data_IF_321943699238
#
_entry.id   IF_321943699238
#
_cell.length_a   1.000
_cell.length_b   1.000
_cell.length_c   1.000
_cell.angle_alpha   90.00
_cell.angle_beta   90.00
_cell.angle_gamma   90.00
#
_symmetry.space_group_name_H-M   'P 1'
#
loop_
_entity.id
_entity.type
_entity.pdbx_description
1 polymer ?
#
# COMPACT_ATOMS: atom_id res chain seq x y z
N UNK A 1 23.05 -54.77 46.09
CA UNK A 1 23.12 -54.65 44.97
C UNK A 1 22.07 -53.36 44.70
N UNK A 2 21.83 -52.04 45.14
CA UNK A 2 20.99 -50.75 44.79
C UNK A 2 21.30 -50.42 43.25
N UNK A 3 20.45 -50.41 42.40
CA UNK A 3 20.25 -49.77 41.12
C UNK A 3 19.20 -48.54 41.30
N UNK A 4 19.98 -47.29 40.83
CA UNK A 4 19.65 -45.95 40.91
C UNK A 4 19.41 -45.55 39.37
N UNK A 5 18.18 -45.68 39.67
CA UNK A 5 17.22 -45.08 37.90
C UNK A 5 17.86 -44.02 38.07
N UNK A 6 18.69 -43.50 37.01
CA UNK A 6 18.21 -42.12 37.05
C UNK A 6 17.55 -41.26 35.40
N UNK A 7 16.10 -40.43 36.18
CA UNK A 7 15.39 -40.31 34.97
C UNK A 7 15.78 -38.73 34.83
N UNK A 8 15.91 -39.17 33.02
CA UNK A 8 16.42 -37.76 32.43
C UNK A 8 15.38 -37.06 32.47
N UNK A 9 15.12 -36.08 32.86
CA UNK A 9 13.98 -34.95 32.85
C UNK A 9 14.58 -34.10 31.28
N UNK A 10 13.57 -34.44 30.09
CA UNK A 10 13.82 -33.31 28.91
C UNK A 10 13.11 -32.36 29.45
N UNK A 11 13.84 -31.37 28.98
CA UNK A 11 13.12 -29.74 29.26
C UNK A 11 12.81 -29.28 27.49
N UNK A 12 11.28 -29.29 27.32
CA UNK A 12 10.72 -29.17 26.20
C UNK A 12 11.12 -27.44 26.41
N UNK A 13 12.27 -26.84 25.73
CA UNK A 13 11.95 -25.51 24.92
C UNK A 13 10.86 -24.78 24.15
N UNK A 14 10.06 -23.93 24.42
CA UNK A 14 8.87 -23.41 23.73
C UNK A 14 9.40 -23.10 22.52
N UNK A 15 8.69 -23.42 21.44
CA UNK A 15 9.76 -22.95 20.39
C UNK A 15 8.95 -21.53 19.95
N UNK A 16 9.77 -20.11 20.56
CA UNK A 16 9.02 -18.77 20.06
C UNK A 16 8.69 -18.81 18.94
N UNK A 17 7.99 -19.10 18.49
CA UNK A 17 7.30 -18.68 16.63
C UNK A 17 7.22 -17.04 16.61
N UNK A 18 8.46 -16.47 16.27
CA UNK A 18 8.86 -15.01 15.86
C UNK A 18 7.21 -15.03 14.71
N UNK A 19 6.95 -13.95 14.89
CA UNK A 19 5.72 -13.28 14.35
C UNK A 19 6.39 -12.63 12.58
N UNK A 20 6.29 -13.86 11.83
CA UNK A 20 6.96 -13.47 10.25
C UNK A 20 5.97 -12.41 10.23
N UNK A 21 6.33 -11.13 10.12
CA UNK A 21 5.63 -9.98 9.41
C UNK A 21 6.06 -10.64 7.39
N UNK A 22 4.71 -10.22 7.98
CA UNK A 22 4.01 -10.33 6.38
C UNK A 22 4.32 -9.51 5.81
N UNK A 23 5.39 -9.67 4.52
CA UNK A 23 5.86 -8.90 3.91
C UNK A 23 4.92 -9.08 2.35
N UNK A 24 3.43 -8.25 2.07
CA UNK A 24 2.82 -9.07 1.31
C UNK A 24 2.20 -7.26 0.74
N UNK A 25 2.02 -7.60 -1.07
CA UNK A 25 0.79 -6.57 -1.20
C UNK A 25 -0.25 -7.07 -1.91
N UNK A 26 -1.07 -6.29 -2.37
CA UNK A 26 -2.64 -6.92 -3.10
C UNK A 26 -1.98 -6.11 -4.28
N UNK A 27 -2.14 -6.66 -5.15
CA UNK A 27 -2.67 -5.91 -6.83
C UNK A 27 -3.76 -6.35 -6.92
N UNK A 28 -4.68 -5.12 -7.53
CA UNK A 28 -6.27 -5.12 -8.14
C UNK A 28 -6.41 -4.45 -9.04
N UNK A 29 -7.03 -4.69 -10.32
CA UNK A 29 -7.62 -3.98 -11.00
C UNK A 29 -9.09 -3.17 -10.91
N UNK A 30 -8.84 -2.02 -10.81
CA UNK A 30 -10.24 -1.72 -10.59
C UNK A 30 -10.99 -1.51 -11.50
N UNK A 31 -12.41 -1.23 -11.65
CA UNK A 31 -13.51 -1.40 -13.15
C UNK A 31 -13.37 0.39 -12.89
N UNK A 32 -13.02 1.10 -12.46
CA UNK A 32 -12.97 2.65 -12.71
C UNK A 32 -11.65 2.72 -11.85
N UNK A 33 -11.13 3.50 -12.78
CA UNK A 33 -9.59 4.63 -11.68
C UNK A 33 -9.29 5.76 -12.85
N UNK A 34 -9.36 6.99 -11.19
CA UNK A 34 -9.33 8.08 -11.95
C UNK A 34 -8.44 9.13 -10.89
N UNK A 35 -7.39 9.50 -11.68
CA UNK A 35 -6.35 9.95 -11.09
C UNK A 35 -6.68 11.69 -11.29
N UNK A 36 -6.57 12.78 -10.53
CA UNK A 36 -6.66 14.40 -10.65
C UNK A 36 -5.54 14.97 -10.85
N UNK A 37 -4.71 16.12 -11.38
CA UNK A 37 -3.77 16.18 -11.21
C UNK A 37 -4.10 17.87 -11.50
N UNK A 38 -4.35 18.48 -10.49
CA UNK A 38 -5.06 19.86 -10.72
C UNK A 38 -6.21 19.79 -11.34
N UNK A 39 -6.36 20.26 -13.06
CA UNK A 39 -7.64 20.17 -13.56
C UNK A 39 -7.35 19.10 -14.54
N UNK A 40 -6.36 18.19 -14.50
CA UNK A 40 -6.07 16.98 -15.79
C UNK A 40 -6.71 16.05 -14.80
N UNK A 41 -7.19 15.27 -15.86
CA UNK A 41 -8.03 13.73 -15.26
C UNK A 41 -6.91 13.08 -16.12
N UNK A 42 -6.77 11.71 -15.41
CA UNK A 42 -5.82 10.69 -16.27
C UNK A 42 -6.35 9.36 -15.84
N UNK A 43 -6.54 8.41 -16.42
CA UNK A 43 -7.24 7.48 -15.70
C UNK A 43 -5.72 6.36 -15.32
N UNK A 44 -6.34 5.42 -14.62
CA UNK A 44 -5.16 4.78 -13.76
C UNK A 44 -5.87 2.72 -14.12
N UNK A 45 -5.70 1.80 -14.53
CA UNK A 45 -5.31 0.59 -14.68
C UNK A 45 -5.36 -0.50 -13.63
N UNK A 46 -3.95 -0.26 -12.69
CA UNK A 46 -3.73 -0.86 -11.87
C UNK A 46 -3.35 -0.38 -10.33
N UNK A 47 -4.05 -0.74 -9.15
CA UNK A 47 -4.11 -0.45 -8.12
C UNK A 47 -3.50 -1.55 -7.07
N UNK A 48 -2.14 -0.95 -6.57
CA UNK A 48 -1.11 -1.78 -5.52
C UNK A 48 -1.39 -1.21 -4.12
N UNK A 49 -1.57 -2.05 -3.13
CA UNK A 49 -2.08 -1.56 -2.05
C UNK A 49 -0.38 -2.57 -1.26
N UNK A 50 0.28 -2.28 -0.36
CA UNK A 50 1.18 -2.69 0.87
C UNK A 50 1.25 -1.83 2.06
N UNK A 51 1.94 -2.62 3.07
CA UNK A 51 1.62 -2.16 4.30
C UNK A 51 3.07 -1.56 4.02
N UNK A 52 3.07 -0.39 4.78
CA UNK A 52 4.02 0.89 4.86
C UNK A 52 4.41 0.42 6.74
N UNK A 53 5.62 0.00 7.17
CA UNK A 53 5.41 -0.31 8.88
C UNK A 53 4.63 -1.00 9.10
N UNK A 54 4.92 -0.92 10.30
CA UNK A 54 3.96 -1.44 11.28
C UNK A 54 2.05 -1.59 10.95
N UNK A 55 1.52 -0.91 10.44
CA UNK A 55 0.20 0.17 10.41
C UNK A 55 -0.40 1.32 9.39
N UNK A 56 1.04 1.70 8.72
CA UNK A 56 0.00 2.56 7.40
C UNK A 56 0.64 1.84 5.83
N UNK A 57 -0.34 2.28 5.56
CA UNK A 57 -0.74 1.76 3.66
C UNK A 57 0.37 2.53 2.82
N UNK A 58 0.79 1.45 2.20
CA UNK A 58 0.84 2.48 0.99
C UNK A 58 0.21 2.06 -0.64
N UNK A 59 -0.14 3.26 -1.31
CA UNK A 59 -1.30 3.10 -2.09
C UNK A 59 -0.68 3.32 -3.19
N UNK A 60 -0.65 2.70 -4.21
CA UNK A 60 -0.21 2.68 -5.66
C UNK A 60 -0.88 2.73 -6.87
N UNK A 61 -0.77 3.98 -7.10
CA UNK A 61 -2.32 4.13 -8.79
C UNK A 61 -0.93 3.84 -9.93
N UNK A 62 -1.05 2.98 -10.73
CA UNK A 62 -0.71 3.01 -12.50
C UNK A 62 -1.48 3.14 -13.21
N UNK A 63 -1.07 4.03 -14.53
CA UNK A 63 -2.01 4.05 -15.11
C UNK A 63 -0.96 3.97 -16.36
N UNK A 64 -1.19 3.73 -17.68
CA UNK A 64 -0.30 3.64 -18.99
C UNK A 64 -1.18 5.12 -19.53
N UNK A 65 0.54 5.73 -20.39
CA UNK A 65 -0.15 6.87 -21.11
C UNK A 65 0.15 6.17 -22.42
N UNK A 66 -1.03 5.75 -23.03
CA UNK A 66 -1.10 5.85 -24.52
C UNK A 66 -0.70 6.63 -25.68
N UNK A 67 -0.48 7.75 -25.38
CA UNK A 67 0.32 8.55 -26.28
C UNK A 67 2.04 8.33 -26.48
N UNK A 68 2.54 7.64 -24.65
CA UNK A 68 4.03 7.72 -25.09
C UNK A 68 4.77 6.17 -25.54
N UNK A 69 3.88 5.42 -25.04
CA UNK A 69 3.43 3.67 -24.70
C UNK A 69 4.53 3.75 -23.60
N UNK A 70 4.18 4.69 -22.28
CA UNK A 70 4.99 4.68 -21.70
C UNK A 70 4.12 4.41 -20.01
N UNK A 71 4.12 4.94 -18.77
CA UNK A 71 3.63 4.98 -17.77
C UNK A 71 3.35 5.65 -16.77
N UNK A 72 2.51 5.83 -15.79
CA UNK A 72 3.03 6.63 -14.83
C UNK A 72 2.21 6.16 -13.03
N UNK A 73 2.59 6.63 -12.33
CA UNK A 73 2.80 6.02 -10.99
C UNK A 73 2.43 6.92 -10.03
N UNK A 74 1.55 6.76 -9.43
CA UNK A 74 1.30 8.22 -8.09
C UNK A 74 0.97 6.64 -7.24
N UNK A 75 1.75 7.27 -6.18
CA UNK A 75 1.96 6.30 -4.98
C UNK A 75 1.46 7.53 -3.37
N UNK A 76 0.77 6.93 -2.99
CA UNK A 76 0.46 7.82 -1.58
C UNK A 76 1.08 6.38 -0.23
N UNK A 77 1.46 7.50 0.94
CA UNK A 77 1.95 6.69 1.79
C UNK A 77 0.85 7.45 3.22
N UNK A 78 0.00 6.57 3.91
CA UNK A 78 -0.39 6.66 4.68
C UNK A 78 0.14 6.75 5.88
N UNK A 79 0.18 7.66 6.88
CA UNK A 79 0.23 7.35 8.90
C UNK A 79 -0.32 5.72 9.03
N UNK A 80 -0.20 5.82 10.40
CA UNK A 80 -1.20 4.97 11.19
C UNK A 80 -2.50 5.31 11.05
N UNK A 81 -3.33 4.75 10.69
CA UNK A 81 -5.17 5.43 11.65
C UNK A 81 -4.97 5.15 12.55
N UNK A 82 -6.55 5.37 12.83
CA UNK A 82 -6.75 5.47 14.44
C UNK A 82 -7.25 3.56 14.18
N UNK A 83 -7.71 2.89 13.06
CA UNK A 83 -8.31 1.49 13.29
C UNK A 83 -7.13 0.51 12.12
N UNK A 84 -7.22 -0.39 12.74
CA UNK A 84 -5.99 -1.26 11.92
C UNK A 84 -6.37 -1.35 10.99
N UNK A 85 -5.47 -1.39 10.10
CA UNK A 85 -4.72 -2.04 8.84
C UNK A 85 -5.57 -2.70 8.16
N UNK A 86 -6.42 -2.13 6.91
CA UNK A 86 -7.47 -2.91 6.40
C UNK A 86 -6.83 -3.80 5.41
N UNK A 87 -5.63 -4.04 4.93
CA UNK A 87 -4.88 -4.92 4.43
C UNK A 87 -4.54 -6.18 5.16
N UNK A 88 -4.92 -7.25 5.21
CA UNK A 88 -4.78 -8.66 5.97
C UNK A 88 -3.94 -9.50 4.92
N UNK A 89 -2.97 -9.63 5.12
CA UNK A 89 -1.84 -10.74 4.76
C UNK A 89 -1.48 -12.62 5.48
N UNK A 90 -1.38 -12.89 5.03
CA UNK A 90 -0.73 -14.29 5.12
C UNK A 90 -0.13 -15.22 4.56
N UNK A 91 0.28 -16.71 4.66
CA UNK A 91 1.16 -17.33 3.70
C UNK A 91 0.19 -17.37 2.40
N UNK A 92 -0.99 -17.60 2.47
CA UNK A 92 -1.69 -17.71 1.30
C UNK A 92 -2.24 -16.25 0.53
N UNK A 93 -1.30 -15.20 1.04
CA UNK A 93 -1.67 -13.82 0.06
C UNK A 93 -1.92 -13.05 0.75
N UNK A 94 -2.55 -11.81 0.22
CA UNK A 94 -2.95 -10.32 0.78
C UNK A 94 -4.56 -10.04 0.38
N UNK A 95 -5.57 -9.92 1.07
CA UNK A 95 -6.71 -9.58 1.03
C UNK A 95 -7.11 -8.31 1.78
N UNK A 96 -8.01 -7.52 0.76
CA UNK A 96 -8.43 -6.00 1.48
C UNK A 96 -9.84 -6.24 2.47
N UNK A 97 -10.01 -5.98 3.45
CA UNK A 97 -11.21 -5.83 4.14
C UNK A 97 -11.76 -4.89 3.86
N UNK A 98 -12.93 -4.64 3.05
CA UNK A 98 -13.83 -3.55 2.33
C UNK A 98 -14.66 -2.64 3.73
N UNK A 99 -14.08 -3.02 5.06
CA UNK A 99 -14.69 -1.95 6.06
C UNK A 99 -14.37 -0.60 6.16
N UNK A 100 -14.80 0.31 6.12
CA UNK A 100 -14.79 1.85 5.85
C UNK A 100 -13.10 2.19 6.75
N UNK A 101 -12.34 2.72 6.64
CA UNK A 101 -11.05 3.02 6.88
C UNK A 101 -10.47 4.42 6.45
N UNK A 102 -9.80 5.05 7.00
CA UNK A 102 -9.27 6.27 6.79
C UNK A 102 -8.36 6.69 7.72
N UNK A 103 -7.25 7.33 6.81
CA UNK A 103 -5.97 7.88 7.70
C UNK A 103 -5.06 8.92 6.71
N UNK A 104 -4.23 9.76 7.39
CA UNK A 104 -3.91 11.19 7.14
C UNK A 104 -2.79 10.01 6.71
N UNK A 105 -2.25 11.30 5.42
CA UNK A 105 -0.99 11.31 4.64
C UNK A 105 0.27 11.20 5.12
N UNK A 106 1.43 10.90 4.91
CA UNK A 106 2.64 11.06 5.00
C UNK A 106 3.16 12.27 3.92
N UNK A 107 3.03 10.99 3.22
CA UNK A 107 4.16 11.37 1.46
C UNK A 107 3.20 11.20 0.38
N UNK A 108 3.48 12.24 -0.80
CA UNK A 108 3.26 10.86 -2.29
C UNK A 108 4.25 11.63 -2.89
N UNK A 109 4.32 10.64 -3.71
CA UNK A 109 5.11 11.02 -4.84
C UNK A 109 5.10 10.64 -6.43
N UNK A 110 5.78 11.10 -7.39
CA UNK A 110 4.86 10.75 -8.67
C UNK A 110 6.22 10.59 -9.52
N UNK A 111 6.08 9.52 -10.24
CA UNK A 111 6.91 8.83 -10.92
C UNK A 111 6.39 8.55 -12.55
N UNK A 112 7.54 9.16 -13.76
CA UNK A 112 7.08 8.36 -14.95
C UNK A 112 7.99 7.64 -15.92
N UNK A 113 7.44 6.66 -16.75
CA UNK A 113 8.35 5.56 -17.34
C UNK A 113 8.28 5.45 -18.72
N UNK A 114 9.51 5.61 -19.22
CA UNK A 114 9.32 5.47 -20.56
C UNK A 114 8.51 3.68 -21.36
N UNK A 115 8.40 3.78 -22.45
CA UNK A 115 8.28 3.02 -23.00
C UNK A 115 8.66 1.16 -22.55
N UNK A 116 10.08 1.28 -22.07
CA UNK A 116 10.83 0.35 -21.94
C UNK A 116 10.76 -0.01 -20.55
N UNK A 117 10.20 0.92 -19.90
CA UNK A 117 9.82 1.02 -17.96
C UNK A 117 10.73 1.56 -17.48
N UNK A 118 11.94 2.46 -17.90
CA UNK A 118 12.81 3.53 -17.41
C UNK A 118 12.06 4.61 -16.95
N UNK A 119 12.73 5.03 -15.54
CA UNK A 119 11.98 5.66 -14.92
C UNK A 119 12.42 7.19 -15.60
N UNK A 120 11.63 8.32 -15.85
CA UNK A 120 11.99 9.92 -16.41
C UNK A 120 12.33 10.31 -15.43
N UNK A 121 13.16 10.26 -15.04
CA UNK A 121 13.62 11.75 -14.14
C UNK A 121 13.84 10.64 -12.66
N UNK A 122 13.98 11.84 -11.70
CA UNK A 122 13.33 11.53 -10.27
C UNK A 122 12.28 11.46 -10.24
N UNK A 123 11.63 9.90 -8.86
CA UNK A 123 10.44 10.04 -8.45
C UNK A 123 10.90 11.66 -7.49
N UNK A 124 9.66 12.63 -7.94
CA UNK A 124 9.18 13.58 -6.85
C UNK A 124 8.22 13.18 -5.98
N UNK A 125 8.94 12.82 -4.23
CA UNK A 125 8.39 12.89 -3.57
C UNK A 125 8.35 13.56 -2.33
N UNK A 126 7.21 14.00 -1.98
CA UNK A 126 7.28 15.45 -1.17
C UNK A 126 5.78 14.36 0.16
N UNK A 127 6.02 15.27 1.51
CA UNK A 127 5.57 15.60 2.14
C UNK A 127 4.02 15.72 2.03
N UNK A 128 2.86 15.48 2.14
CA UNK A 128 1.49 15.87 1.71
C UNK A 128 0.78 16.06 2.89
N UNK A 129 0.07 16.84 3.10
CA UNK A 129 -1.68 16.97 4.20
C UNK A 129 -2.60 16.22 3.08
N UNK A 130 -3.52 15.73 3.80
CA UNK A 130 -4.25 14.92 3.14
C UNK A 130 -4.70 13.48 3.63
N UNK A 131 -5.72 12.56 3.16
CA UNK A 131 -6.00 11.81 3.17
C UNK A 131 -6.19 10.65 2.76
N UNK A 132 -6.10 9.43 2.71
CA UNK A 132 -6.61 7.80 2.27
C UNK A 132 -7.62 7.43 2.63
N UNK A 133 -8.70 7.04 2.31
CA UNK A 133 -9.36 5.86 2.35
C UNK A 133 -10.35 4.66 1.76
N UNK A 134 -10.88 3.81 2.35
CA UNK A 134 -11.59 2.80 1.61
C UNK A 134 -13.24 3.08 2.24
N UNK A 135 -13.80 2.98 1.27
CA UNK A 135 -15.47 2.82 1.75
C UNK A 135 -16.05 2.01 0.70
N UNK A 136 -16.47 0.17 1.35
CA UNK A 136 -17.19 -0.59 0.59
C UNK A 136 -16.61 -0.78 -0.46
N UNK A 137 -16.21 -0.40 -1.92
CA UNK A 137 -16.29 -0.50 -3.25
C UNK A 137 -15.54 0.17 -4.07
N UNK A 138 -14.91 1.71 -2.98
CA UNK A 138 -14.10 2.97 -3.25
C UNK A 138 -12.69 2.73 -2.23
N UNK A 139 -11.79 3.27 -2.99
CA UNK A 139 -10.29 3.57 -2.80
C UNK A 139 -10.29 4.58 -3.34
N UNK A 140 -9.28 5.28 -2.15
CA UNK A 140 -9.51 6.91 -2.69
C UNK A 140 -7.82 7.59 -1.78
N UNK A 141 -7.33 8.91 -2.29
CA UNK A 141 -6.99 9.52 -1.59
C UNK A 141 -6.77 10.47 -1.98
N UNK A 142 -6.50 11.96 -1.45
CA UNK A 142 -6.52 13.10 -1.41
C UNK A 142 -5.22 13.71 -0.73
N UNK A 143 -4.42 15.08 -1.96
CA UNK A 143 -3.79 15.76 -1.21
C UNK A 143 -3.65 16.78 -1.40
N UNK A 144 -3.27 17.80 -0.46
CA UNK A 144 -3.38 19.33 -0.85
C UNK A 144 -2.01 19.95 -0.27
N UNK A 145 -1.82 20.63 -0.88
CA UNK A 145 -0.29 21.76 -0.42
C UNK A 145 -0.08 22.57 -0.81
N UNK A 146 0.43 23.88 -0.25
CA UNK A 146 0.45 25.21 -0.85
C UNK A 146 1.24 25.47 -2.01
N UNK A 147 2.40 24.39 -2.37
CA UNK A 147 3.12 24.79 -3.32
C UNK A 147 3.44 23.51 -4.32
N UNK A 148 2.48 22.32 -4.75
CA UNK A 148 2.21 21.41 -5.01
C UNK A 148 0.83 21.28 -5.65
N UNK A 149 0.41 20.90 -7.11
CA UNK A 149 -0.22 20.49 -7.74
C UNK A 149 -1.89 19.44 -6.38
N UNK A 150 -2.60 20.06 -6.50
CA UNK A 150 -3.66 18.70 -5.62
C UNK A 150 -4.17 17.95 -6.28
N UNK A 151 -3.38 16.73 -5.71
CA UNK A 151 -3.88 15.31 -6.44
C UNK A 151 -5.05 14.89 -5.31
N UNK A 152 -5.93 14.18 -6.35
CA UNK A 152 -6.55 13.09 -5.78
C UNK A 152 -6.76 11.84 -6.44
N UNK A 153 -6.99 10.74 -6.49
CA UNK A 153 -7.43 9.51 -7.18
C UNK A 153 -8.38 8.57 -6.07
N UNK A 154 -9.50 8.18 -7.18
CA UNK A 154 -10.66 7.37 -6.56
C UNK A 154 -10.63 6.13 -7.67
N UNK A 155 -10.98 4.74 -7.59
CA UNK A 155 -10.77 4.02 -7.89
C UNK A 155 -11.83 2.67 -7.10
N UNK A 156 -12.92 2.41 -8.18
CA UNK A 156 -13.73 1.00 -7.47
C UNK A 156 -12.96 -0.28 -7.85
N UNK A 157 -13.25 -1.09 -6.71
CA UNK A 157 -12.61 -2.13 -6.30
C UNK A 157 -13.54 -3.11 -6.66
#
# INVERSE_FOLDING_TARGET
MIQLWMASLLLAVPATTNPTLAFGRLEHRPSSCRIVVDSKSLDCERLEIAMNGSSGLRLRFIGDDAKTGGSYQLSFVSLKGDQDSPLRCDRSGCRLDRRSWSASLLSTSWVRFDDRGLPKGLPATRTAQGRCWIDAETIGCESHSRNIPNLSVEAQL
#
